data_IF_366001281710
#
_entry.id   IF_366001281710
#
_cell.length_a   1.000
_cell.length_b   1.000
_cell.length_c   1.000
_cell.angle_alpha   90.00
_cell.angle_beta   90.00
_cell.angle_gamma   90.00
#
_symmetry.space_group_name_H-M   'P 1'
#
loop_
_entity.id
_entity.type
_entity.pdbx_description
1 polymer ?
#
# COMPACT_ATOMS: atom_id res chain seq x y z
N UNK A 1 -20.29 11.64 18.77
CA UNK A 1 -19.30 10.59 18.51
C UNK A 1 -18.16 11.01 17.55
N UNK A 2 -17.04 11.31 17.58
CA UNK A 2 -15.70 12.08 17.17
C UNK A 2 -15.55 11.39 15.39
N UNK A 3 -16.26 12.54 14.84
CA UNK A 3 -15.18 12.37 13.48
C UNK A 3 -14.16 12.06 13.11
N UNK A 4 -13.69 11.13 12.58
CA UNK A 4 -12.00 10.67 12.29
C UNK A 4 -12.21 11.16 11.08
N UNK A 5 -12.39 12.69 10.94
CA UNK A 5 -11.33 13.78 10.34
C UNK A 5 -9.70 13.36 10.39
N UNK A 6 -8.93 12.18 9.95
CA UNK A 6 -7.27 12.12 10.27
C UNK A 6 -7.11 13.04 8.65
N UNK A 7 -6.41 14.05 9.32
CA UNK A 7 -6.33 14.91 7.97
C UNK A 7 -5.14 14.31 7.30
N UNK A 8 -5.33 14.24 6.17
CA UNK A 8 -4.47 13.36 5.06
C UNK A 8 -3.11 13.67 5.03
N UNK A 9 -2.12 13.23 5.25
CA UNK A 9 -0.90 13.80 5.35
C UNK A 9 -0.76 14.52 4.39
N UNK A 10 -0.20 15.91 4.15
CA UNK A 10 0.25 16.56 3.01
C UNK A 10 0.82 15.60 2.79
N UNK A 11 1.61 16.03 1.07
CA UNK A 11 2.39 15.25 0.08
C UNK A 11 3.84 15.18 0.78
N UNK A 12 4.06 16.38 1.80
CA UNK A 12 5.51 16.71 1.80
C UNK A 12 5.70 15.74 3.10
N UNK A 13 4.94 15.36 3.74
CA UNK A 13 5.13 14.37 4.96
C UNK A 13 5.03 13.26 4.13
N UNK A 14 4.61 13.13 3.65
CA UNK A 14 4.67 11.05 3.46
C UNK A 14 6.36 10.68 2.53
N UNK A 15 6.36 12.22 2.05
CA UNK A 15 7.90 11.87 0.78
C UNK A 15 8.91 11.51 2.09
N UNK A 16 9.27 12.28 3.16
CA UNK A 16 10.01 12.69 4.45
C UNK A 16 10.37 11.14 4.82
N UNK A 17 8.82 10.26 5.14
CA UNK A 17 8.90 9.07 6.07
C UNK A 17 9.21 7.72 4.67
N UNK A 18 9.01 8.01 3.69
CA UNK A 18 9.00 7.29 2.21
C UNK A 18 10.34 7.90 1.41
N UNK A 19 11.12 7.08 1.68
CA UNK A 19 12.53 7.93 0.62
C UNK A 19 12.21 6.86 -0.73
N UNK A 20 11.79 7.49 -1.37
CA UNK A 20 11.55 7.27 -2.91
C UNK A 20 12.43 7.20 -4.11
N UNK A 21 13.97 7.55 -3.18
CA UNK A 21 15.10 7.79 -4.29
C UNK A 21 15.66 6.44 -4.81
N UNK A 22 15.84 6.39 -5.70
CA UNK A 22 16.20 4.91 -6.45
C UNK A 22 18.23 5.02 -6.07
N UNK A 23 19.13 4.64 -5.16
CA UNK A 23 20.09 4.37 -4.76
C UNK A 23 20.86 3.63 -5.77
N UNK A 24 22.19 4.17 -6.40
CA UNK A 24 23.26 2.87 -7.03
C UNK A 24 23.09 1.12 -6.23
N UNK A 25 23.31 1.65 -4.49
CA UNK A 25 23.34 0.21 -3.60
C UNK A 25 22.22 0.03 -3.31
N UNK A 26 22.30 -1.63 -3.16
CA UNK A 26 21.30 -1.91 -2.84
C UNK A 26 20.67 -1.67 -1.34
N UNK A 27 19.41 -2.27 -0.60
CA UNK A 27 19.21 -2.06 0.46
C UNK A 27 18.91 -3.15 1.44
N UNK A 28 19.18 -3.62 2.56
CA UNK A 28 19.05 -4.68 3.69
C UNK A 28 17.42 -5.29 3.47
N UNK A 29 17.60 -6.55 3.77
CA UNK A 29 15.73 -6.73 4.25
C UNK A 29 15.10 -5.79 4.95
N UNK A 30 16.26 -5.60 6.20
CA UNK A 30 14.97 -4.84 6.92
C UNK A 30 14.74 -3.21 6.58
N UNK A 31 15.33 -2.73 5.71
CA UNK A 31 14.99 -1.58 5.26
C UNK A 31 14.30 -1.50 3.78
N UNK A 32 14.15 -2.89 3.10
CA UNK A 32 12.54 -3.27 2.73
C UNK A 32 11.73 -2.95 3.52
N UNK A 33 11.65 -4.18 4.65
CA UNK A 33 10.54 -4.18 5.49
C UNK A 33 10.01 -2.75 6.23
N UNK A 34 10.69 -1.72 6.21
CA UNK A 34 10.28 -0.52 7.05
C UNK A 34 9.98 -0.24 5.67
N UNK A 35 10.04 -0.16 4.83
CA UNK A 35 9.30 0.68 3.15
C UNK A 35 8.25 0.22 3.12
N UNK A 36 8.18 -0.82 2.90
CA UNK A 36 6.56 -2.13 2.96
C UNK A 36 5.73 -1.59 4.07
N UNK A 37 6.10 -1.12 5.23
CA UNK A 37 5.26 -1.17 6.58
C UNK A 37 4.78 0.41 6.57
N UNK A 38 6.21 1.33 6.05
CA UNK A 38 5.42 2.81 5.80
C UNK A 38 4.32 2.73 4.28
N UNK A 39 4.72 2.53 3.23
CA UNK A 39 3.70 2.16 2.06
C UNK A 39 2.67 1.66 2.16
N UNK A 40 2.21 0.85 3.06
CA UNK A 40 1.15 0.27 3.66
C UNK A 40 0.50 1.29 4.29
N UNK A 41 0.96 1.64 5.10
CA UNK A 41 0.48 3.10 6.59
C UNK A 41 -0.23 3.83 5.87
N UNK A 42 0.86 4.61 5.03
CA UNK A 42 0.05 6.17 3.89
C UNK A 42 -0.88 5.33 3.03
N UNK A 43 -0.79 4.25 2.58
CA UNK A 43 -1.42 3.69 1.31
C UNK A 43 -3.07 4.01 1.91
N UNK A 44 -4.19 4.42 0.94
CA UNK A 44 -5.65 4.37 0.68
C UNK A 44 -6.17 3.39 1.46
N UNK A 45 -6.78 2.69 1.86
CA UNK A 45 -7.31 1.62 2.61
C UNK A 45 -8.90 1.16 1.59
N UNK A 46 -8.70 1.21 0.56
CA UNK A 46 -9.34 1.04 0.03
C UNK A 46 -10.45 -0.30 0.15
N UNK A 47 -10.06 -1.64 0.82
CA UNK A 47 -10.57 -2.40 1.16
C UNK A 47 -11.76 -2.15 2.60
N UNK A 48 -11.59 -0.82 2.94
CA UNK A 48 -12.32 -0.19 4.29
C UNK A 48 -14.01 0.22 3.85
N UNK A 49 -14.77 -1.03 5.02
CA UNK A 49 -16.07 -0.42 4.26
C UNK A 49 -16.61 0.67 4.10
N UNK A 50 -16.42 2.06 4.56
CA UNK A 50 -16.53 3.21 4.39
C UNK A 50 -15.53 4.46 3.24
N UNK A 51 -15.17 3.05 2.40
CA UNK A 51 -14.37 3.59 1.53
C UNK A 51 -15.31 3.74 -0.13
N UNK A 52 -15.83 5.13 -0.41
CA UNK A 52 -17.03 5.11 -1.48
C UNK A 52 -16.63 6.12 -2.55
N UNK A 53 -14.95 6.55 -2.50
CA UNK A 53 -14.39 7.33 -3.57
C UNK A 53 -14.11 6.87 -4.97
N UNK A 54 -14.62 5.34 -5.04
CA UNK A 54 -15.05 4.96 -6.39
C UNK A 54 -15.99 3.73 -6.93
N UNK A 55 -16.04 3.41 -8.29
CA UNK A 55 -16.55 2.67 -8.57
C UNK A 55 -16.34 1.02 -8.15
N UNK A 56 -15.08 0.72 -7.29
CA UNK A 56 -14.97 -0.34 -6.39
C UNK A 56 -14.36 0.16 -5.42
N UNK A 57 -14.34 -1.03 -4.28
CA UNK A 57 -14.12 -0.99 -2.93
C UNK A 57 -14.18 -2.39 -2.38
N UNK A 58 -13.83 -2.55 -1.21
CA UNK A 58 -13.80 -3.76 -0.47
C UNK A 58 -12.52 -4.12 -0.96
N UNK A 59 -12.95 -5.79 -0.49
CA UNK A 59 -11.64 -7.06 -0.53
C UNK A 59 -12.53 -8.76 -0.64
N UNK A 60 -11.86 -9.19 -2.07
CA UNK A 60 -12.42 -10.61 -2.30
C UNK A 60 -11.62 -11.34 -1.61
N UNK A 61 -11.87 -11.99 -1.18
CA UNK A 61 -10.45 -13.24 -0.59
C UNK A 61 -10.45 -14.24 -1.25
N UNK A 62 -11.18 -14.59 -2.08
CA UNK A 62 -10.59 -15.74 -3.29
C UNK A 62 -9.86 -14.92 -4.31
N UNK A 63 -10.79 -13.88 -4.86
CA UNK A 63 -9.35 -12.98 -5.81
C UNK A 63 -8.28 -12.77 -5.41
N UNK A 64 -7.71 -12.09 -3.73
CA UNK A 64 -6.83 -11.78 -3.49
C UNK A 64 -5.83 -13.18 -3.61
N UNK A 65 -6.45 -14.40 -2.84
CA UNK A 65 -5.35 -15.34 -3.61
C UNK A 65 -4.75 -15.80 -4.90
N UNK A 66 -5.94 -15.66 -5.78
CA UNK A 66 -5.57 -15.49 -6.88
C UNK A 66 -4.50 -14.62 -7.42
N UNK A 67 -4.73 -13.29 -6.66
CA UNK A 67 -3.41 -12.84 -7.64
C UNK A 67 -2.40 -12.72 -6.83
N UNK A 68 -2.16 -13.43 -5.58
CA UNK A 68 -0.92 -14.01 -5.15
C UNK A 68 -0.15 -15.16 -5.77
N UNK A 69 -1.14 -16.18 -6.34
CA UNK A 69 -0.39 -17.31 -7.03
C UNK A 69 -0.52 -16.80 -8.41
N UNK A 70 -1.04 -16.16 -9.48
CA UNK A 70 -0.40 -15.69 -10.61
C UNK A 70 0.69 -15.03 -10.43
N UNK A 71 1.05 -13.90 -9.39
CA UNK A 71 2.26 -12.83 -8.69
C UNK A 71 3.34 -14.50 -9.17
N UNK A 72 2.84 -15.17 -7.90
CA UNK A 72 3.91 -16.37 -7.65
C UNK A 72 4.63 -17.31 -9.10
N UNK A 73 3.71 -17.20 -9.70
CA UNK A 73 3.87 -18.60 -10.83
C UNK A 73 4.41 -17.76 -12.15
N UNK A 74 4.20 -16.29 -12.12
CA UNK A 74 5.26 -15.29 -13.68
C UNK A 74 5.15 -15.77 -14.66
N UNK A 75 4.37 -16.40 -15.17
CA UNK A 75 4.39 -16.81 -16.36
C UNK A 75 3.37 -16.29 -17.22
N UNK A 76 4.18 -15.81 -18.82
CA UNK A 76 3.34 -15.51 -19.59
C UNK A 76 2.27 -16.13 -20.34
N UNK A 77 1.31 -16.07 -20.81
CA UNK A 77 0.61 -16.88 -21.99
C UNK A 77 1.19 -17.04 -23.06
#
# INVERSE_FOLDING_TARGET
MKEAGSQLPHHVTVLEELDLAVGKEGCSLEEAGRVLETAVHYSVKTQHPHFYNQLYGGIDEVALTGAWLTEALNTNS
#
